data_IF_644554401590
#
_entry.id   IF_644554401590
#
_cell.length_a   1.000
_cell.length_b   1.000
_cell.length_c   1.000
_cell.angle_alpha   90.00
_cell.angle_beta   90.00
_cell.angle_gamma   90.00
#
_symmetry.space_group_name_H-M   'P 1'
#
loop_
_entity.id
_entity.type
_entity.pdbx_description
1 polymer ?
#
# COMPACT_ATOMS: atom_id res chain seq x y z
N UNK A 1 19.03 -3.95 17.19
CA UNK A 1 18.32 -4.70 16.06
C UNK A 1 18.92 -4.63 14.69
N UNK A 2 18.61 -5.81 13.78
CA UNK A 2 19.30 -5.88 12.78
C UNK A 2 18.59 -4.85 11.59
N UNK A 3 18.75 -4.50 10.65
CA UNK A 3 17.74 -3.80 10.11
C UNK A 3 16.96 -5.16 9.19
N UNK A 4 15.26 -4.67 9.76
CA UNK A 4 14.40 -5.73 9.25
C UNK A 4 14.75 -6.38 7.72
N UNK A 5 15.53 -7.58 7.28
CA UNK A 5 15.49 -7.87 6.23
C UNK A 5 14.48 -7.43 5.12
N UNK A 6 14.37 -5.98 4.44
CA UNK A 6 13.52 -6.05 3.89
C UNK A 6 13.54 -6.83 2.39
N UNK A 7 14.77 -6.84 2.02
CA UNK A 7 15.32 -8.18 0.38
C UNK A 7 14.19 -9.43 0.75
N UNK A 8 13.81 -9.69 -0.38
CA UNK A 8 12.52 -10.44 -0.49
C UNK A 8 11.50 -10.46 0.22
N UNK A 9 10.82 -9.32 0.49
CA UNK A 9 9.46 -9.60 1.29
C UNK A 9 8.71 -9.22 -0.09
N UNK A 10 8.89 -8.19 -0.88
CA UNK A 10 8.33 -8.16 -1.85
C UNK A 10 7.83 -9.42 -3.32
N UNK A 11 7.36 -9.50 -3.70
CA UNK A 11 6.89 -10.78 -4.33
C UNK A 11 7.98 -10.51 -5.99
N UNK A 12 8.06 -11.52 -6.61
CA UNK A 12 8.38 -11.52 -7.73
C UNK A 12 7.50 -11.02 -8.58
N UNK A 13 8.18 -11.32 -9.94
CA UNK A 13 7.24 -10.93 -10.63
C UNK A 13 6.53 -11.85 -11.15
N UNK A 14 6.92 -13.22 -10.88
CA UNK A 14 5.98 -14.49 -11.31
C UNK A 14 5.11 -14.74 -10.35
N UNK A 15 5.70 -14.87 -8.88
CA UNK A 15 4.28 -14.65 -8.14
C UNK A 15 3.61 -13.66 -7.99
N UNK A 16 3.91 -12.66 -8.51
CA UNK A 16 2.74 -11.80 -8.37
C UNK A 16 2.25 -11.66 -9.62
N UNK A 17 2.35 -12.29 -10.70
CA UNK A 17 1.40 -12.57 -11.81
C UNK A 17 0.58 -13.97 -11.24
N UNK A 18 0.94 -15.05 -10.32
CA UNK A 18 0.29 -16.12 -9.93
C UNK A 18 -0.80 -15.70 -8.70
N UNK A 19 -0.57 -14.41 -8.28
CA UNK A 19 -1.23 -13.78 -7.43
C UNK A 19 -2.48 -13.01 -7.28
N UNK A 20 -2.03 -12.48 -8.84
CA UNK A 20 -2.98 -10.97 -9.66
C UNK A 20 -3.94 -11.87 -10.47
N UNK A 21 -3.23 -12.95 -10.84
CA UNK A 21 -3.56 -13.46 -12.27
C UNK A 21 -3.51 -13.18 -13.52
N UNK A 22 -2.24 -12.05 -13.36
CA UNK A 22 -1.71 -11.72 -14.46
C UNK A 22 -0.38 -11.85 -15.29
N UNK A 23 -0.27 -12.25 -16.70
CA UNK A 23 1.02 -12.66 -17.22
C UNK A 23 2.19 -11.84 -17.70
N UNK A 24 1.87 -10.74 -18.02
CA UNK A 24 2.75 -9.61 -18.53
C UNK A 24 2.98 -8.57 -18.00
N UNK A 25 2.79 -9.01 -16.94
CA UNK A 25 3.20 -7.56 -15.60
C UNK A 25 5.31 -7.08 -15.99
N UNK A 26 5.03 -6.18 -15.57
CA UNK A 26 6.50 -5.13 -15.44
C UNK A 26 7.21 -4.69 -14.70
N UNK A 27 8.07 -4.70 -13.94
CA UNK A 27 8.37 -4.20 -12.35
C UNK A 27 9.63 -2.89 -13.34
N UNK A 28 9.19 -2.07 -12.31
CA UNK A 28 10.57 -0.57 -12.13
C UNK A 28 11.01 -1.43 -11.32
N UNK A 29 12.25 -0.75 -11.29
CA UNK A 29 14.13 -0.64 -10.68
C UNK A 29 13.25 -0.57 -8.93
N UNK A 30 13.74 -1.33 -7.93
CA UNK A 30 12.97 -0.56 -6.47
C UNK A 30 13.65 0.23 -6.12
N UNK A 31 12.83 1.34 -5.85
CA UNK A 31 13.09 2.70 -5.27
C UNK A 31 13.81 2.01 -3.66
N UNK A 32 14.65 2.37 -3.32
CA UNK A 32 15.49 2.36 -2.02
C UNK A 32 15.72 3.36 -1.14
N UNK A 33 14.63 4.32 -0.38
CA UNK A 33 14.40 4.99 0.51
C UNK A 33 15.25 4.51 1.54
N UNK A 34 16.22 4.97 2.50
CA UNK A 34 17.26 4.32 3.34
C UNK A 34 16.74 5.26 4.57
N UNK A 35 15.72 5.84 5.35
CA UNK A 35 15.55 6.57 6.18
C UNK A 35 16.06 6.06 7.17
N UNK A 36 16.51 6.99 8.26
CA UNK A 36 17.33 5.99 9.91
C UNK A 36 16.12 5.38 10.25
N UNK A 37 16.86 3.99 10.31
CA UNK A 37 15.76 2.77 10.38
C UNK A 37 15.67 2.87 12.15
N UNK A 38 14.05 3.47 12.41
CA UNK A 38 13.33 4.06 13.74
C UNK A 38 14.03 2.22 14.46
N UNK A 39 14.89 2.50 15.70
CA UNK A 39 14.58 0.97 16.46
C UNK A 39 13.95 0.53 17.39
N UNK A 40 12.97 1.45 17.03
CA UNK A 40 11.65 1.37 18.37
C UNK A 40 10.48 0.24 17.97
N UNK A 41 10.88 -1.21 18.69
CA UNK A 41 10.01 -1.92 18.20
C UNK A 41 7.94 -1.53 17.78
N UNK A 42 7.70 -0.09 18.18
CA UNK A 42 6.25 0.18 18.06
C UNK A 42 6.27 1.28 16.60
N UNK A 43 7.38 1.61 16.07
CA UNK A 43 8.03 2.48 14.60
C UNK A 43 7.18 2.26 13.88
N UNK A 44 6.90 0.88 13.24
CA UNK A 44 6.05 0.37 12.06
C UNK A 44 4.18 0.35 12.92
N UNK A 45 3.94 0.12 14.16
CA UNK A 45 2.73 0.51 14.39
C UNK A 45 2.49 2.14 14.44
N UNK A 46 3.73 2.78 14.79
CA UNK A 46 3.41 3.88 14.73
C UNK A 46 2.81 5.02 13.55
N UNK A 47 3.54 4.33 12.34
CA UNK A 47 3.61 4.75 10.97
C UNK A 47 2.57 4.48 10.42
N UNK A 48 1.62 3.17 10.70
CA UNK A 48 0.15 2.51 10.14
C UNK A 48 -0.75 3.33 10.97
N UNK A 49 -0.64 4.15 12.47
CA UNK A 49 -1.56 4.62 13.14
C UNK A 49 -1.13 6.20 12.52
N UNK A 50 -0.38 6.91 12.61
CA UNK A 50 -0.54 8.27 11.53
C UNK A 50 -0.87 8.30 10.51
N UNK A 51 -0.89 7.42 9.65
CA UNK A 51 -1.21 7.28 8.19
C UNK A 51 -2.76 6.70 8.16
N UNK A 52 -3.34 6.14 9.43
CA UNK A 52 -4.61 6.18 9.23
C UNK A 52 -5.33 7.33 9.51
N UNK A 53 -4.78 8.09 10.68
CA UNK A 53 -4.86 9.59 11.31
C UNK A 53 -5.16 10.60 10.29
N UNK A 54 -4.37 10.18 9.53
CA UNK A 54 -3.80 11.25 8.09
C UNK A 54 -5.76 11.14 7.10
N UNK A 55 -5.58 9.92 6.97
CA UNK A 55 -6.89 9.50 5.89
C UNK A 55 -8.29 10.02 6.49
N UNK A 56 -8.49 9.71 7.63
CA UNK A 56 -9.25 10.56 8.39
C UNK A 56 -9.65 11.18 8.35
N UNK A 57 -8.72 12.40 8.53
CA UNK A 57 -8.80 14.04 7.93
C UNK A 57 -8.98 14.56 6.75
N UNK A 58 -8.66 13.25 5.68
CA UNK A 58 -9.37 13.87 4.69
C UNK A 58 -10.64 13.14 3.75
N UNK A 59 -11.25 12.50 4.60
CA UNK A 59 -12.35 11.71 4.43
C UNK A 59 -13.59 12.56 3.91
N UNK A 60 -14.29 11.99 2.72
CA UNK A 60 -15.46 12.86 2.02
C UNK A 60 -14.79 14.21 1.09
N UNK A 61 -13.29 14.77 1.32
CA UNK A 61 -12.74 15.56 1.11
C UNK A 61 -12.35 15.39 -0.69
N UNK A 62 -12.38 16.30 -1.64
CA UNK A 62 -11.42 16.48 -2.95
C UNK A 62 -10.04 16.99 -2.45
N UNK A 63 -9.60 16.24 -2.75
CA UNK A 63 -7.97 16.20 -3.08
C UNK A 63 -7.42 16.51 -4.47
N UNK A 64 -7.23 18.01 -4.65
CA UNK A 64 -6.77 18.00 -6.07
C UNK A 64 -5.09 17.62 -6.32
N UNK A 65 -4.73 17.09 -6.76
CA UNK A 65 -3.31 16.55 -7.54
C UNK A 65 -2.78 16.98 -8.55
N UNK A 66 -1.74 18.05 -8.71
CA UNK A 66 -1.16 18.32 -9.54
C UNK A 66 0.02 17.95 -9.81
N UNK A 67 0.09 17.05 -10.94
CA UNK A 67 1.49 16.24 -11.41
C UNK A 67 2.06 17.34 -12.47
N UNK A 68 3.25 17.46 -11.50
CA UNK A 68 4.11 18.60 -12.07
C UNK A 68 4.98 18.15 -13.39
N UNK A 69 4.86 16.63 -13.72
CA UNK A 69 5.93 16.20 -14.93
C UNK A 69 5.52 16.61 -16.23
N UNK A 70 3.59 16.63 -15.75
CA UNK A 70 2.66 16.82 -17.26
C UNK A 70 1.63 18.11 -17.22
N UNK A 71 1.51 18.49 -16.00
CA UNK A 71 1.09 19.86 -15.89
C UNK A 71 -1.00 19.85 -16.05
N UNK A 72 -1.30 18.25 -15.07
CA UNK A 72 -2.64 17.61 -15.15
C UNK A 72 -2.78 17.63 -13.77
N UNK A 73 -4.04 18.36 -13.93
CA UNK A 73 -4.38 18.31 -12.08
C UNK A 73 -5.75 16.84 -12.36
N UNK A 74 -5.65 15.97 -11.12
CA UNK A 74 -6.47 15.07 -11.20
C UNK A 74 -7.25 15.36 -9.54
N UNK A 75 -8.44 15.08 -9.76
CA UNK A 75 -9.43 15.01 -8.46
C UNK A 75 -9.32 13.50 -7.54
N UNK A 76 -9.39 13.77 -6.53
CA UNK A 76 -9.34 12.36 -5.85
C UNK A 76 -10.39 12.86 -4.73
N UNK A 77 -11.11 11.50 -4.68
CA UNK A 77 -11.93 11.53 -3.38
C UNK A 77 -11.72 10.36 -2.33
N UNK A 78 -10.98 10.60 -1.17
CA UNK A 78 -10.48 9.76 -0.48
C UNK A 78 -12.39 8.86 0.11
N UNK A 79 -12.03 7.36 0.74
CA UNK A 79 -13.11 6.98 1.70
C UNK A 79 -12.63 7.09 2.97
N UNK A 80 -13.30 6.32 3.74
CA UNK A 80 -12.68 5.96 5.39
C UNK A 80 -11.78 4.73 5.27
N UNK A 81 -10.75 4.98 6.17
CA UNK A 81 -10.25 3.33 6.40
C UNK A 81 -11.22 2.56 7.21
N UNK A 82 -10.70 1.16 6.21
CA UNK A 82 -11.55 -0.27 6.67
C UNK A 82 -11.16 -0.97 7.40
N UNK A 83 -11.26 -1.74 8.38
CA UNK A 83 -10.48 -3.09 8.15
C UNK A 83 -11.34 -3.95 7.42
N UNK A 84 -10.14 -4.68 7.23
CA UNK A 84 -9.55 -5.65 6.33
C UNK A 84 -9.71 -7.36 6.98
N UNK A 85 -9.36 -7.00 8.34
CA UNK A 85 -9.09 -8.01 9.10
C UNK A 85 -7.53 -8.27 9.44
N UNK A 86 -7.43 -9.51 9.92
CA UNK A 86 -5.61 -10.07 10.69
C UNK A 86 -4.50 -8.92 9.99
N UNK A 87 -5.14 -7.52 11.00
CA UNK A 87 -3.82 -6.10 11.36
C UNK A 87 -3.78 -5.49 10.20
N UNK A 88 -4.83 -5.63 8.69
CA UNK A 88 -5.04 -5.18 7.17
C UNK A 88 -6.09 -4.09 7.32
N UNK A 89 -5.63 -2.80 7.39
CA UNK A 89 -6.62 -1.79 7.00
C UNK A 89 -6.42 -0.90 5.31
N UNK A 90 -7.71 -0.58 4.91
CA UNK A 90 -7.67 -1.06 3.58
C UNK A 90 -8.67 0.88 3.61
N UNK A 91 -7.99 1.53 2.28
CA UNK A 91 -9.14 3.18 1.94
C UNK A 91 -8.71 2.36 0.43
N UNK A 92 -10.05 2.86 0.24
CA UNK A 92 -10.57 3.46 -1.30
C UNK A 92 -10.24 4.72 -1.80
N UNK A 93 -9.60 5.26 -2.57
CA UNK A 93 -9.80 6.24 -3.12
C UNK A 93 -9.92 6.08 -4.62
N UNK A 94 -11.02 6.80 -5.09
CA UNK A 94 -11.65 7.18 -6.08
C UNK A 94 -10.98 8.39 -6.83
N UNK A 95 -10.82 8.01 -8.41
CA UNK A 95 -9.98 8.90 -9.42
C UNK A 95 -10.86 8.70 -10.75
N UNK A 96 -11.29 9.41 -11.56
CA UNK A 96 -11.79 8.92 -12.96
C UNK A 96 -10.57 9.37 -13.86
N UNK A 97 -10.06 8.35 -14.75
CA UNK A 97 -10.79 6.61 -15.01
C UNK A 97 -10.66 5.56 -13.58
N UNK A 98 -9.55 5.83 -13.10
CA UNK A 98 -8.86 4.82 -12.61
C UNK A 98 -8.86 4.61 -11.05
N UNK A 99 -9.55 4.00 -10.38
CA UNK A 99 -9.61 3.78 -9.26
C UNK A 99 -8.11 3.26 -8.47
N UNK A 100 -8.13 3.45 -7.21
CA UNK A 100 -6.62 2.29 -6.43
C UNK A 100 -7.75 2.43 -4.94
N UNK A 101 -7.02 1.17 -4.79
CA UNK A 101 -7.15 0.60 -3.23
C UNK A 101 -5.56 1.15 -2.56
N UNK A 102 -5.60 1.14 -1.17
CA UNK A 102 -4.02 1.18 -0.23
C UNK A 102 -4.63 0.02 0.80
N UNK A 103 -3.50 -0.73 0.67
CA UNK A 103 -3.90 -1.62 2.29
C UNK A 103 -2.32 -1.38 2.45
N UNK A 104 -2.41 -1.47 4.07
CA UNK A 104 -1.39 -1.05 5.13
C UNK A 104 -2.16 -2.21 6.30
N UNK A 105 -0.41 -2.98 6.56
CA UNK A 105 -0.42 -3.15 7.96
C UNK A 105 0.71 -3.24 8.65
N UNK A 106 1.16 -3.59 9.77
CA UNK A 106 2.13 -3.32 10.69
C UNK A 106 2.58 -4.46 11.06
N UNK A 107 3.51 -5.11 11.04
CA UNK A 107 4.19 -6.79 11.39
C UNK A 107 5.35 -6.66 11.89
N UNK A 108 5.61 -6.86 13.37
CA UNK A 108 7.27 -6.61 14.11
C UNK A 108 7.87 -5.02 14.09
N UNK A 109 8.65 -4.80 13.23
CA UNK A 109 9.15 -3.44 13.10
C UNK A 109 8.87 -3.11 11.55
N UNK A 110 8.08 -3.91 10.46
CA UNK A 110 8.14 -3.84 9.67
C UNK A 110 6.44 -3.02 9.39
N UNK A 111 6.78 -1.83 8.93
CA UNK A 111 5.23 -1.05 7.48
C UNK A 111 5.16 -2.24 6.48
N UNK A 112 3.91 -1.90 6.12
CA UNK A 112 3.86 -2.86 4.68
C UNK A 112 2.25 -2.03 4.42
N UNK A 113 2.93 -1.30 2.91
CA UNK A 113 2.01 -0.63 2.28
C UNK A 113 1.93 -1.08 0.73
N UNK A 114 0.36 -1.35 0.46
CA UNK A 114 -0.05 -2.03 -1.13
C UNK A 114 -0.74 -0.90 -1.79
N UNK A 115 -0.41 -0.39 -2.62
CA UNK A 115 -1.27 0.12 -3.87
C UNK A 115 -1.56 -0.84 -5.35
N UNK A 116 -2.69 -0.69 -5.46
CA UNK A 116 -3.42 -1.65 -6.25
C UNK A 116 -4.28 -0.39 -7.42
N UNK A 117 -4.01 -0.39 -8.55
CA UNK A 117 -5.35 0.39 -9.16
C UNK A 117 -5.75 0.07 -10.28
N UNK A 118 -7.00 -0.01 -10.21
CA UNK A 118 -7.91 -0.68 -11.51
C UNK A 118 -9.03 0.13 -11.97
N UNK A 119 -9.83 -0.06 -13.15
CA UNK A 119 -11.50 0.26 -13.41
C UNK A 119 -11.84 0.04 -12.18
N UNK A 120 -11.73 -1.58 -12.11
CA UNK A 120 -12.62 -1.77 -11.13
C UNK A 120 -11.96 -2.39 -9.60
N UNK A 121 -13.19 -1.23 -8.61
CA UNK A 121 -12.95 -1.23 -7.46
C UNK A 121 -12.56 -2.03 -6.76
N UNK A 122 -13.66 -3.15 -6.80
CA UNK A 122 -13.12 -4.54 -6.07
C UNK A 122 -11.98 -5.35 -6.62
N UNK A 123 -11.62 -5.20 -7.99
CA UNK A 123 -10.70 -6.17 -8.38
C UNK A 123 -8.98 -5.23 -7.84
N UNK A 124 -8.88 -3.90 -7.61
CA UNK A 124 -7.89 -3.20 -6.93
C UNK A 124 -8.06 -3.94 -5.38
N UNK A 125 -9.10 -3.76 -4.85
CA UNK A 125 -9.20 -4.38 -3.44
C UNK A 125 -8.30 -5.69 -3.28
N UNK A 126 -9.04 -6.58 -4.48
CA UNK A 126 -9.05 -8.21 -4.02
C UNK A 126 -7.15 -8.33 -3.83
N UNK A 127 -7.02 -7.34 -5.15
CA UNK A 127 -5.02 -7.73 -5.77
C UNK A 127 -4.21 -6.77 -4.34
N UNK A 128 -4.54 -5.78 -3.75
CA UNK A 128 -3.72 -5.02 -2.78
C UNK A 128 -3.99 -5.83 -1.53
N UNK A 129 -5.45 -7.07 -0.96
CA UNK A 129 -5.00 -7.54 0.08
C UNK A 129 -4.20 -8.94 -0.05
N UNK A 130 -4.09 -9.42 -1.68
CA UNK A 130 -3.70 -10.85 -1.91
C UNK A 130 -2.10 -10.34 -1.64
N UNK A 131 -1.21 -9.46 -1.92
CA UNK A 131 -0.68 -8.63 -1.89
C UNK A 131 0.23 -8.49 -0.36
N UNK A 132 -0.31 -7.80 0.19
CA UNK A 132 -0.36 -7.20 1.72
C UNK A 132 -0.55 -8.80 2.31
N UNK A 133 -1.22 -9.67 2.05
CA UNK A 133 -0.90 -10.78 2.86
C UNK A 133 0.35 -11.96 2.61
N UNK A 134 0.95 -11.78 1.66
CA UNK A 134 1.70 -12.36 0.86
C UNK A 134 3.07 -12.37 1.50
N UNK A 135 3.30 -10.76 1.59
CA UNK A 135 4.14 -10.35 2.21
C UNK A 135 4.08 -10.42 4.22
N UNK A 136 2.99 -10.32 4.42
CA UNK A 136 2.80 -10.52 5.60
C UNK A 136 3.12 -11.95 5.94
N UNK A 137 2.80 -12.85 5.48
CA UNK A 137 3.24 -14.11 5.72
C UNK A 137 5.15 -14.13 5.83
N UNK A 138 5.88 -13.64 4.91
CA UNK A 138 7.18 -13.38 5.04
C UNK A 138 7.75 -12.82 5.95
N UNK A 139 7.35 -11.60 6.58
CA UNK A 139 7.55 -11.14 7.83
C UNK A 139 7.64 -11.89 9.05
N UNK A 140 9.14 -13.05 9.57
CA UNK A 140 8.58 -14.02 10.71
C UNK A 140 8.76 -12.63 11.80
N UNK A 141 8.07 -13.21 12.95
CA UNK A 141 8.20 -12.97 14.25
C UNK A 141 8.49 -14.34 14.99
#
# INVERSE_FOLDING_TARGET
MAPAGLDGLLPSLQDLGNIIGYTNLRAEEPIRQFEPIDPHPTAAQTQSTNLQSAWRRCDGSPVNATYADIGREVLFSMGLPADAGGGVVTLEVVSLPVHFVRAIAAKTNVFVEVRASSVATDHARQVALDVVSYVLYKIRG
#
